data_IF_956913473878
#
_entry.id   IF_956913473878
#
_cell.length_a   1.000
_cell.length_b   1.000
_cell.length_c   1.000
_cell.angle_alpha   90.00
_cell.angle_beta   90.00
_cell.angle_gamma   90.00
#
_symmetry.space_group_name_H-M   'P 1'
#
loop_
_entity.id
_entity.type
_entity.pdbx_description
1 polymer ?
#
# COMPACT_ATOMS: atom_id res chain seq x y z
N UNK A 1 -4.48 -4.53 27.83
CA UNK A 1 -3.62 -5.81 27.17
C UNK A 1 -4.63 -6.28 26.24
N UNK A 2 -4.45 -6.61 24.84
CA UNK A 2 -5.34 -7.89 24.04
C UNK A 2 -5.68 -8.65 24.39
N UNK A 3 -6.64 -9.27 24.97
CA UNK A 3 -7.03 -11.19 25.89
C UNK A 3 -6.47 -11.59 24.67
N UNK A 4 -5.63 -12.94 25.32
CA UNK A 4 -5.49 -13.95 24.19
C UNK A 4 -3.89 -14.06 23.94
N UNK A 5 -3.09 -12.68 23.36
CA UNK A 5 -1.98 -12.40 23.15
C UNK A 5 -0.81 -12.51 24.12
N UNK A 6 -0.05 -13.85 23.92
CA UNK A 6 1.12 -14.56 24.99
C UNK A 6 2.23 -13.13 24.05
N UNK A 7 3.06 -12.21 24.92
CA UNK A 7 3.98 -11.52 24.35
C UNK A 7 5.53 -12.45 24.01
N UNK A 8 5.94 -12.52 22.74
CA UNK A 8 6.99 -13.75 23.13
C UNK A 8 8.33 -12.50 23.74
N UNK A 9 9.05 -13.64 24.56
CA UNK A 9 10.58 -13.44 25.09
C UNK A 9 11.61 -13.19 24.15
N UNK A 10 12.41 -11.98 24.05
CA UNK A 10 13.51 -11.94 23.10
C UNK A 10 14.13 -11.19 24.71
N UNK A 11 15.63 -12.50 25.09
CA UNK A 11 16.23 -11.69 26.22
C UNK A 11 15.33 -11.26 27.35
N UNK A 12 15.64 -10.06 27.68
CA UNK A 12 14.86 -8.88 28.82
C UNK A 12 13.79 -8.64 28.27
N UNK A 13 13.84 -8.62 26.87
CA UNK A 13 12.68 -7.66 26.41
C UNK A 13 10.71 -8.96 26.35
N UNK A 14 9.80 -8.50 26.20
CA UNK A 14 8.49 -8.91 25.95
C UNK A 14 8.11 -8.15 24.59
N UNK A 15 7.77 -8.67 23.30
CA UNK A 15 7.65 -8.18 22.19
C UNK A 15 6.38 -8.75 21.97
N UNK A 16 5.42 -7.93 21.40
CA UNK A 16 4.29 -8.55 20.21
C UNK A 16 4.52 -7.90 18.74
N UNK A 17 3.74 -8.96 17.69
CA UNK A 17 3.75 -8.08 16.64
C UNK A 17 2.23 -8.86 16.20
N UNK A 18 1.77 -8.47 15.04
CA UNK A 18 0.55 -8.69 14.21
C UNK A 18 0.87 -8.71 12.54
N UNK A 19 0.41 -9.46 12.02
CA UNK A 19 0.15 -9.73 10.47
C UNK A 19 -0.53 -7.83 10.49
N UNK A 20 0.23 -7.81 8.74
CA UNK A 20 -0.27 -5.98 7.79
C UNK A 20 -1.01 -7.05 6.94
N UNK A 21 -2.06 -6.50 6.59
CA UNK A 21 -2.46 -7.05 5.54
C UNK A 21 -2.58 -6.22 4.58
N UNK A 22 -1.42 -6.64 2.98
CA UNK A 22 -1.68 -5.75 2.53
C UNK A 22 -2.22 -5.40 1.05
N UNK A 23 -3.50 -6.03 1.12
CA UNK A 23 -4.09 -6.19 -0.02
C UNK A 23 -5.97 -6.14 0.66
N UNK A 24 -7.06 -5.57 0.18
CA UNK A 24 -8.45 -5.40 0.00
C UNK A 24 -8.62 -6.52 0.22
N UNK A 25 -9.60 -7.15 1.07
CA UNK A 25 -10.17 -8.52 1.29
C UNK A 25 -11.50 -7.92 -0.14
N UNK A 26 -11.65 -9.24 -0.75
CA UNK A 26 -12.79 -9.18 -1.79
C UNK A 26 -13.82 -8.69 -1.74
N UNK A 27 -14.80 -8.33 -0.64
CA UNK A 27 -16.03 -8.15 -0.04
C UNK A 27 -15.50 -7.38 1.38
N UNK A 28 -16.27 -5.66 1.44
CA UNK A 28 -15.93 -5.18 2.58
C UNK A 28 -17.23 -5.07 3.55
N UNK A 29 -18.65 -5.66 3.02
CA UNK A 29 -19.61 -5.25 3.42
C UNK A 29 -20.27 -7.02 3.87
N UNK A 30 -21.39 -7.07 4.37
CA UNK A 30 -22.50 -8.05 4.54
C UNK A 30 -23.89 -7.43 5.10
N UNK A 31 -24.45 -8.53 5.17
CA UNK A 31 -26.08 -7.79 5.73
C UNK A 31 -25.99 -6.50 6.61
N UNK A 32 -25.20 -6.66 7.75
CA UNK A 32 -25.37 -5.78 8.96
C UNK A 32 -24.01 -5.56 9.13
N UNK A 33 -23.26 -5.51 8.53
CA UNK A 33 -21.34 -5.28 8.83
C UNK A 33 -21.11 -4.75 7.68
N UNK A 34 -19.66 -3.99 7.70
CA UNK A 34 -18.86 -3.28 7.17
C UNK A 34 -17.93 -3.55 8.00
N UNK A 35 -16.28 -3.73 6.85
CA UNK A 35 -14.78 -4.08 7.30
C UNK A 35 -14.04 -2.26 6.94
N UNK A 36 -13.53 -2.47 8.31
CA UNK A 36 -12.42 -1.20 8.06
C UNK A 36 -11.37 -1.35 8.55
N UNK A 37 -10.40 -0.60 8.28
CA UNK A 37 -8.78 -0.43 8.47
C UNK A 37 -8.60 -2.15 7.94
N UNK A 38 -7.70 -2.59 9.11
CA UNK A 38 -6.89 -4.03 8.81
C UNK A 38 -7.96 -4.85 8.52
N UNK A 39 -8.86 -4.88 8.75
CA UNK A 39 -10.11 -5.77 8.81
C UNK A 39 -10.64 -6.04 7.47
N UNK A 40 -10.57 -5.16 7.02
CA UNK A 40 -10.63 -4.80 5.03
C UNK A 40 -9.52 -5.08 4.52
N UNK A 41 -8.22 -4.96 4.62
CA UNK A 41 -6.76 -4.94 3.99
C UNK A 41 -6.62 -3.59 3.48
N UNK A 42 -6.94 -2.50 3.87
CA UNK A 42 -6.59 -1.09 3.45
C UNK A 42 -5.59 -0.42 4.02
N UNK A 43 -4.56 -0.68 4.71
CA UNK A 43 -3.09 -0.82 5.02
C UNK A 43 -2.03 -0.33 3.64
N UNK A 44 -1.64 0.72 3.85
CA UNK A 44 -0.54 0.85 2.71
C UNK A 44 0.21 0.02 2.25
N UNK A 45 0.47 -0.67 1.28
CA UNK A 45 1.63 -1.76 0.68
C UNK A 45 2.89 -1.18 0.73
N UNK A 46 2.73 0.24 1.21
CA UNK A 46 5.04 0.68 0.94
C UNK A 46 5.43 0.78 2.02
N UNK A 47 4.42 1.80 2.21
CA UNK A 47 5.28 2.26 4.06
C UNK A 47 4.84 1.11 5.35
N UNK A 48 3.61 0.17 4.78
CA UNK A 48 3.27 -0.89 6.17
C UNK A 48 2.45 0.18 6.98
N UNK A 49 2.05 1.72 7.14
CA UNK A 49 0.94 2.38 7.51
C UNK A 49 -0.27 1.83 7.60
N UNK A 50 -1.12 1.85 8.76
CA UNK A 50 -2.62 1.38 8.36
C UNK A 50 -3.67 2.59 9.31
N UNK A 51 -2.84 3.64 10.40
CA UNK A 51 -3.86 4.15 10.66
C UNK A 51 -5.00 5.62 10.12
N UNK A 52 -4.08 5.88 9.02
CA UNK A 52 -4.56 6.80 7.98
C UNK A 52 -5.95 6.12 7.63
N UNK A 53 -5.39 5.29 6.99
CA UNK A 53 -6.73 4.42 6.17
C UNK A 53 -7.38 3.65 6.83
N UNK A 54 -7.25 3.15 8.25
CA UNK A 54 -8.23 2.70 9.12
C UNK A 54 -9.20 4.40 9.25
N UNK A 55 -8.59 5.29 10.21
CA UNK A 55 -9.54 6.52 10.09
C UNK A 55 -10.34 7.08 8.79
N UNK A 56 -9.79 7.23 7.66
CA UNK A 56 -10.78 7.35 6.54
C UNK A 56 -11.55 6.22 6.48
N UNK A 57 -11.58 5.09 6.24
CA UNK A 57 -12.49 3.76 6.13
C UNK A 57 -13.29 4.03 7.38
N UNK A 58 -13.20 4.08 8.46
CA UNK A 58 -14.32 4.55 9.47
C UNK A 58 -15.24 5.83 9.05
N UNK A 59 -14.51 6.90 8.84
CA UNK A 59 -15.56 7.62 8.29
C UNK A 59 -16.45 7.43 7.30
N UNK A 60 -15.56 6.85 5.80
CA UNK A 60 -16.68 6.43 5.23
C UNK A 60 -17.89 5.43 5.25
N UNK A 61 -17.60 4.77 6.41
CA UNK A 61 -18.05 3.55 6.56
C UNK A 61 -19.23 4.40 7.83
N UNK A 62 -19.14 5.45 8.29
CA UNK A 62 -20.32 5.73 9.49
C UNK A 62 -21.29 6.49 8.21
N UNK A 63 -20.91 7.66 7.26
CA UNK A 63 -22.12 7.79 6.25
C UNK A 63 -22.67 7.10 5.43
N UNK A 64 -22.12 5.70 5.00
CA UNK A 64 -23.09 4.95 4.67
C UNK A 64 -23.43 3.87 5.06
N UNK A 65 -23.31 3.95 6.93
CA UNK A 65 -24.47 2.98 7.46
C UNK A 65 -25.46 4.59 8.36
N UNK A 66 -24.70 5.68 8.30
CA UNK A 66 -26.09 6.50 8.36
C UNK A 66 -27.54 6.36 6.93
N UNK A 67 -26.71 6.72 5.72
CA UNK A 67 -27.24 6.18 4.50
C UNK A 67 -27.94 4.80 4.09
N UNK A 68 -27.92 3.90 4.81
CA UNK A 68 -28.21 2.44 5.08
C UNK A 68 -29.38 2.59 6.08
N UNK A 69 -29.04 3.19 7.62
CA UNK A 69 -30.21 3.16 8.21
C UNK A 69 -31.34 4.48 8.10
N UNK A 70 -30.98 5.49 7.49
CA UNK A 70 -31.95 6.75 7.29
C UNK A 70 -33.12 6.61 5.71
N UNK A 71 -31.72 5.87 5.07
CA UNK A 71 -33.10 6.36 3.89
C UNK A 71 -32.48 4.58 3.07
N UNK A 72 -32.43 4.00 3.65
CA UNK A 72 -32.34 2.64 2.95
C UNK A 72 -31.77 2.04 2.23
N UNK A 73 -30.04 2.79 1.69
CA UNK A 73 -29.55 2.48 0.57
C UNK A 73 -28.67 0.72 1.52
N UNK A 74 -27.95 0.25 0.07
CA UNK A 74 -27.18 -0.70 0.61
C UNK A 74 -26.15 -0.66 0.97
N UNK A 75 -25.67 -1.38 1.97
CA UNK A 75 -24.25 -1.38 2.90
C UNK A 75 -23.32 -1.53 1.65
N UNK A 76 -23.71 -2.08 0.74
CA UNK A 76 -22.29 -2.03 -0.12
C UNK A 76 -21.95 -0.62 -1.21
N UNK A 77 -22.88 0.45 -0.41
CA UNK A 77 -22.63 1.63 -0.71
C UNK A 77 -21.08 2.05 -0.19
N UNK A 78 -20.92 1.35 1.00
CA UNK A 78 -19.64 1.71 1.45
C UNK A 78 -18.59 1.11 0.88
N UNK A 79 -18.73 -0.08 -0.14
CA UNK A 79 -17.46 -0.28 -1.03
C UNK A 79 -17.32 0.44 -1.95
N UNK A 80 -18.35 1.19 -2.38
CA UNK A 80 -18.12 1.96 -3.65
C UNK A 80 -17.34 3.37 -3.28
N UNK A 81 -18.33 3.96 -2.05
CA UNK A 81 -17.33 4.88 -1.74
C UNK A 81 -15.34 4.94 -0.95
N UNK A 82 -15.44 4.09 -0.35
CA UNK A 82 -13.65 3.44 -0.34
C UNK A 82 -13.24 3.18 -1.20
N UNK A 83 -13.26 2.51 -2.30
CA UNK A 83 -13.11 2.37 -3.62
C UNK A 83 -12.38 3.38 -4.57
N UNK A 84 -13.81 4.67 -4.28
CA UNK A 84 -13.46 5.81 -5.11
C UNK A 84 -12.79 6.44 -4.44
N UNK A 85 -12.62 6.67 -3.19
CA UNK A 85 -11.49 7.44 -2.73
C UNK A 85 -10.13 6.67 -2.11
N UNK A 86 -9.85 5.47 -1.59
CA UNK A 86 -8.33 5.25 -1.87
C UNK A 86 -8.16 4.22 -2.80
N UNK A 87 -8.85 3.21 -3.42
CA UNK A 87 -8.23 2.08 -3.96
C UNK A 87 -7.47 2.50 -4.81
N UNK A 88 -7.32 3.66 -6.20
CA UNK A 88 -6.11 4.22 -6.53
C UNK A 88 -4.78 3.92 -5.97
N UNK A 89 -4.86 4.89 -5.02
CA UNK A 89 -3.53 4.93 -4.06
C UNK A 89 -2.72 3.45 -3.48
N UNK A 90 -4.06 2.44 -3.32
CA UNK A 90 -3.49 1.38 -2.62
C UNK A 90 -3.36 0.64 -4.21
N UNK A 91 -3.75 0.49 -4.98
CA UNK A 91 -3.58 -0.45 -6.02
C UNK A 91 -2.21 0.02 -6.41
N UNK A 92 -1.44 1.28 -6.62
CA UNK A 92 -0.42 1.72 -7.10
C UNK A 92 0.91 1.55 -5.91
N UNK A 93 0.37 1.73 -4.80
CA UNK A 93 1.34 1.15 -3.73
C UNK A 93 1.48 -0.23 -3.63
N UNK A 94 0.62 -0.74 -4.11
CA UNK A 94 1.09 -2.53 -4.50
C UNK A 94 1.97 -2.73 -5.71
N UNK A 95 1.85 -2.35 -6.64
CA UNK A 95 3.05 -1.97 -7.60
C UNK A 95 3.99 -1.74 -7.51
N UNK A 96 4.29 -0.64 -6.96
CA UNK A 96 4.92 -0.04 -6.00
C UNK A 96 6.17 -0.91 -4.91
N UNK A 97 5.05 -1.74 -4.29
CA UNK A 97 5.48 -2.91 -3.61
C UNK A 97 6.31 -3.68 -4.12
N UNK A 98 5.59 -4.69 -5.12
CA UNK A 98 6.09 -5.81 -5.83
C UNK A 98 7.35 -5.16 -6.64
N UNK A 99 7.27 -3.74 -7.27
CA UNK A 99 8.47 -3.57 -7.47
C UNK A 99 9.64 -3.45 -6.54
N UNK A 100 9.75 -2.92 -5.04
CA UNK A 100 10.47 -2.42 -4.45
C UNK A 100 11.04 -4.05 -3.52
N UNK A 101 10.18 -4.77 -3.02
CA UNK A 101 10.17 -5.64 -1.85
C UNK A 101 9.84 -7.12 -2.84
N UNK A 102 9.91 -7.82 -1.68
CA UNK A 102 10.04 -9.53 -1.96
C UNK A 102 10.94 -9.92 -2.77
N UNK A 103 11.56 -9.50 -3.18
CA UNK A 103 12.49 -10.82 -4.76
C UNK A 103 13.64 -10.43 -4.65
N UNK A 104 14.51 -11.26 -5.22
CA UNK A 104 16.28 -11.22 -5.29
C UNK A 104 16.96 -9.83 -5.89
N UNK A 105 16.37 -9.16 -6.41
CA UNK A 105 16.62 -7.31 -7.04
C UNK A 105 16.67 -6.78 -6.16
N UNK A 106 15.85 -6.85 -4.82
CA UNK A 106 15.08 -5.19 -3.97
C UNK A 106 16.38 -4.45 -3.77
N UNK A 107 17.43 -4.76 -3.11
CA UNK A 107 18.54 -4.12 -2.26
C UNK A 107 18.90 -3.18 -3.59
N UNK A 108 19.43 -3.95 -4.85
CA UNK A 108 20.04 -3.21 -6.16
C UNK A 108 19.06 -2.31 -6.52
N UNK A 109 17.88 -2.74 -6.57
CA UNK A 109 16.73 -1.59 -6.95
C UNK A 109 16.77 -0.70 -6.17
N UNK A 110 16.53 -0.61 -4.81
CA UNK A 110 16.60 0.86 -4.20
C UNK A 110 18.00 1.77 -4.15
N UNK A 111 19.01 0.77 -4.33
CA UNK A 111 20.29 1.61 -4.66
C UNK A 111 20.54 2.05 -5.77
N UNK A 112 19.99 1.24 -7.08
CA UNK A 112 19.97 2.05 -8.15
C UNK A 112 18.73 3.30 -8.28
N UNK A 113 17.54 2.71 -7.37
CA UNK A 113 16.85 4.14 -7.08
C UNK A 113 17.16 5.44 -6.54
N UNK A 114 18.38 5.00 -5.75
CA UNK A 114 18.75 6.18 -4.39
C UNK A 114 20.28 6.75 -5.58
N UNK A 115 20.96 5.57 -6.29
CA UNK A 115 21.71 6.45 -7.07
C UNK A 115 21.38 6.97 -8.20
N UNK A 116 20.23 7.11 -9.20
CA UNK A 116 19.70 7.71 -10.08
C UNK A 116 18.83 8.77 -9.58
N UNK A 117 18.32 9.20 -7.94
CA UNK A 117 17.49 10.47 -7.46
C UNK A 117 18.67 11.51 -7.46
N UNK A 118 19.92 11.11 -7.46
CA UNK A 118 21.36 12.22 -7.06
C UNK A 118 21.15 12.67 -8.73
N UNK A 119 21.28 12.26 -9.43
CA UNK A 119 21.03 12.95 -11.19
C UNK A 119 20.12 12.60 -11.95
N UNK A 120 18.99 12.27 -11.54
CA UNK A 120 17.59 12.35 -12.26
C UNK A 120 16.55 12.79 -11.26
N UNK A 121 16.36 14.26 -11.64
CA UNK A 121 14.99 14.88 -11.20
C UNK A 121 13.76 14.53 -11.21
N UNK A 122 13.24 13.25 -11.76
CA UNK A 122 12.21 12.53 -11.70
C UNK A 122 12.15 11.81 -11.14
N UNK A 123 13.49 11.04 -10.77
CA UNK A 123 13.30 10.21 -9.86
C UNK A 123 13.75 10.69 -8.77
N UNK A 124 14.22 11.87 -8.46
CA UNK A 124 13.98 12.59 -7.20
C UNK A 124 13.10 12.97 -6.33
N UNK A 125 12.11 13.40 -7.53
CA UNK A 125 10.82 14.04 -6.99
C UNK A 125 9.87 13.00 -6.59
N UNK A 126 10.05 11.51 -7.58
CA UNK A 126 9.16 10.82 -7.04
C UNK A 126 9.40 9.93 -5.85
N UNK A 127 10.96 9.82 -5.81
CA UNK A 127 11.21 9.45 -4.12
C UNK A 127 10.94 10.07 -3.04
N UNK A 128 10.64 11.82 -3.27
CA UNK A 128 10.14 12.73 -2.35
C UNK A 128 9.00 12.45 -1.94
N UNK A 129 8.02 12.24 -2.95
CA UNK A 129 6.69 12.55 -3.72
C UNK A 129 6.39 10.74 -2.79
N UNK A 130 6.74 9.76 -3.03
CA UNK A 130 6.88 8.25 -2.18
C UNK A 130 6.89 8.43 -0.65
N UNK A 131 7.73 9.44 -0.11
CA UNK A 131 7.49 9.73 1.52
C UNK A 131 6.94 10.22 2.23
N UNK A 132 6.79 11.51 1.37
CA UNK A 132 6.41 13.28 1.74
C UNK A 132 4.13 12.50 1.77
N UNK A 133 4.02 11.71 0.55
CA UNK A 133 2.42 11.59 0.21
C UNK A 133 2.31 13.01 -0.34
N UNK A 134 2.75 13.76 -1.19
CA UNK A 134 2.67 14.82 -1.66
C UNK A 134 1.51 14.78 -3.16
N UNK A 135 1.70 13.57 -3.52
CA UNK A 135 1.22 13.48 -4.99
C UNK A 135 0.59 12.03 -4.97
N UNK A 136 -0.58 11.55 -5.94
CA UNK A 136 -0.88 10.27 -5.64
C UNK A 136 0.03 8.79 -6.18
N UNK A 137 -0.17 7.83 -5.69
CA UNK A 137 1.02 6.24 -5.61
C UNK A 137 1.12 6.29 -6.96
N UNK A 138 0.14 6.64 -8.52
CA UNK A 138 0.15 6.71 -9.43
C UNK A 138 1.01 7.68 -10.22
N UNK A 139 1.31 8.94 -10.15
CA UNK A 139 2.06 9.50 -10.50
C UNK A 139 3.41 9.40 -10.16
N UNK A 140 3.72 8.54 -9.16
CA UNK A 140 5.09 8.19 -8.37
C UNK A 140 5.37 7.17 -9.00
N UNK A 141 4.38 6.10 -9.63
CA UNK A 141 4.81 5.26 -9.81
C UNK A 141 5.67 5.34 -11.48
N UNK A 142 4.28 6.29 -12.14
CA UNK A 142 4.66 6.50 -13.55
C UNK A 142 5.71 7.29 -13.80
N UNK A 143 6.52 8.18 -13.19
CA UNK A 143 7.67 8.68 -12.95
C UNK A 143 8.84 7.86 -13.16
N UNK A 144 8.81 6.52 -11.70
CA UNK A 144 9.57 5.65 -11.67
C UNK A 144 9.85 5.11 -13.00
N UNK A 145 8.36 4.58 -13.70
CA UNK A 145 8.43 3.90 -15.04
C UNK A 145 9.05 4.26 -15.95
N UNK A 146 8.53 5.56 -16.36
CA UNK A 146 9.33 6.50 -17.31
C UNK A 146 11.04 5.87 -16.98
N UNK A 147 11.39 5.88 -16.34
CA UNK A 147 12.96 5.52 -16.48
C UNK A 147 13.40 4.20 -16.09
N UNK A 148 12.39 2.93 -16.56
CA UNK A 148 12.65 1.67 -16.54
C UNK A 148 13.90 1.04 -16.95
N UNK A 149 14.47 1.76 -18.16
CA UNK A 149 15.00 0.97 -18.97
C UNK A 149 17.10 1.25 -18.28
N UNK A 150 16.78 2.83 -17.53
CA UNK A 150 17.71 2.74 -16.96
C UNK A 150 18.15 2.44 -15.71
N UNK A 151 16.88 2.08 -14.71
CA UNK A 151 16.58 0.92 -13.56
C UNK A 151 17.36 -0.41 -14.24
N UNK A 152 17.10 -1.18 -15.32
CA UNK A 152 16.92 -2.00 -15.39
C UNK A 152 18.58 -2.42 -16.10
N UNK A 153 19.14 -1.04 -16.65
CA UNK A 153 20.83 -1.87 -16.93
C UNK A 153 21.33 -1.11 -15.73
N UNK A 154 20.85 -0.53 -15.02
CA UNK A 154 21.75 -0.70 -13.53
C UNK A 154 21.32 -1.83 -12.80
N UNK A 155 20.45 -2.67 -12.80
CA UNK A 155 20.43 -3.87 -12.14
C UNK A 155 21.10 -4.96 -12.92
N UNK A 156 22.08 -4.61 -14.24
CA UNK A 156 22.43 -5.44 -14.38
C UNK A 156 21.39 -6.36 -15.70
N UNK A 157 20.61 -6.09 -15.71
CA UNK A 157 19.53 -6.80 -16.61
C UNK A 157 19.35 -5.85 -18.28
N UNK A 158 19.88 -6.61 -19.06
CA UNK A 158 19.79 -6.38 -21.12
C UNK A 158 18.42 -6.55 -21.53
N UNK A 159 17.33 -6.80 -20.59
CA UNK A 159 16.21 -6.55 -21.03
C UNK A 159 14.94 -6.85 -19.87
N UNK A 160 13.60 -6.07 -20.22
CA UNK A 160 12.43 -6.11 -20.05
C UNK A 160 11.91 -7.40 -19.08
N UNK A 161 12.15 -8.52 -20.36
CA UNK A 161 11.72 -9.77 -20.38
C UNK A 161 11.75 -10.64 -19.01
N UNK A 162 13.38 -10.39 -18.52
CA UNK A 162 13.60 -10.87 -17.54
C UNK A 162 13.02 -10.68 -16.37
N UNK A 163 12.08 -9.49 -15.93
CA UNK A 163 12.03 -8.78 -14.82
C UNK A 163 10.59 -9.73 -14.53
N UNK A 164 9.51 -10.54 -14.68
CA UNK A 164 8.50 -11.04 -14.29
C UNK A 164 9.04 -12.36 -13.73
N UNK A 165 10.12 -13.15 -14.11
CA UNK A 165 11.08 -13.96 -13.50
C UNK A 165 11.72 -13.94 -12.17
N UNK A 166 12.16 -12.82 -12.06
CA UNK A 166 12.72 -12.12 -11.21
C UNK A 166 11.96 -11.52 -9.64
N UNK A 167 10.86 -11.03 -10.01
CA UNK A 167 9.81 -10.01 -9.59
C UNK A 167 8.38 -10.68 -9.37
#
# INVERSE_FOLDING_TARGET
KLEGFEPKKFGKKHTFGGFIPLRPVEKTWGEKFVLVGDSAGLCDPVTYEGISNALKSGSIAANAIEAYLDKGHPLSLYEDMWKKELYEDINYAQKLQNLMYGHALSDKLADAVITMAASNKDVNTALRWLLNRKESRKTVYSMLMKNKFVLLRKLGLSTVRLLPRLI
#
